data_IF_054831740582
#
_entry.id   IF_054831740582
#
_cell.length_a   1.000
_cell.length_b   1.000
_cell.length_c   1.000
_cell.angle_alpha   90.00
_cell.angle_beta   90.00
_cell.angle_gamma   90.00
#
_symmetry.space_group_name_H-M   'P 1'
#
loop_
_entity.id
_entity.type
_entity.pdbx_description
1 polymer ?
#
# COMPACT_ATOMS: atom_id res chain seq x y z
N UNK A 1 4.87 -10.11 9.90
CA UNK A 1 4.70 -9.74 8.64
C UNK A 1 4.72 -8.46 8.38
N UNK A 2 6.21 -7.73 7.17
CA UNK A 2 6.25 -7.09 6.52
C UNK A 2 5.29 -6.00 5.66
N UNK A 3 5.04 -4.49 5.20
CA UNK A 3 4.14 -4.67 3.95
C UNK A 3 4.78 -4.64 2.78
N UNK A 4 5.93 -5.27 2.50
CA UNK A 4 6.27 -5.80 1.48
C UNK A 4 5.25 -7.18 1.06
N UNK A 5 5.58 -8.01 2.18
CA UNK A 5 5.01 -9.36 2.01
C UNK A 5 3.46 -9.03 2.58
N UNK A 6 2.37 -8.33 2.76
CA UNK A 6 1.14 -7.73 2.83
C UNK A 6 0.52 -7.61 1.19
N UNK A 7 1.93 -6.90 0.49
CA UNK A 7 1.45 -5.83 -0.57
C UNK A 7 1.49 -7.17 -1.56
N UNK A 8 1.85 -7.59 -1.68
CA UNK A 8 2.73 -9.06 -2.28
C UNK A 8 1.61 -10.08 -2.17
N UNK A 9 1.05 -10.69 -0.56
CA UNK A 9 -0.43 -11.49 -0.58
C UNK A 9 -1.48 -10.67 -1.29
N UNK A 10 -1.86 -9.33 -1.29
CA UNK A 10 -2.56 -8.65 -1.71
C UNK A 10 -2.68 -8.56 -3.14
N UNK A 11 -1.27 -8.34 -3.87
CA UNK A 11 -1.53 -8.45 -5.18
C UNK A 11 -1.84 -9.99 -5.88
N UNK A 12 -1.27 -10.93 -5.45
CA UNK A 12 -1.16 -12.29 -5.76
C UNK A 12 -2.75 -12.56 -5.52
N UNK A 13 -3.17 -12.78 -4.69
CA UNK A 13 -4.98 -12.87 -3.87
C UNK A 13 -6.08 -11.99 -4.94
N UNK A 14 -5.22 -10.75 -5.29
CA UNK A 14 -5.97 -10.10 -5.72
C UNK A 14 -7.36 -9.30 -4.63
N UNK A 15 -6.92 -9.51 -3.47
CA UNK A 15 -7.67 -8.90 -2.86
C UNK A 15 -7.50 -7.60 -2.12
N UNK A 16 -8.56 -6.64 -2.15
CA UNK A 16 -8.15 -5.20 -2.12
C UNK A 16 -6.88 -5.05 -0.57
N UNK A 17 -6.24 -4.09 -0.60
CA UNK A 17 -5.19 -3.83 0.38
C UNK A 17 -6.10 -2.33 0.83
N UNK A 18 -5.42 -2.07 2.30
CA UNK A 18 -5.97 -0.71 3.22
C UNK A 18 -4.68 -0.36 3.47
N UNK A 19 -4.05 0.94 3.07
CA UNK A 19 -2.90 1.80 3.50
C UNK A 19 -2.87 2.84 4.00
N UNK A 20 -2.44 3.43 5.09
CA UNK A 20 -2.39 4.49 5.62
C UNK A 20 -0.91 4.88 5.09
N UNK A 21 -1.37 6.30 4.52
CA UNK A 21 -0.07 7.24 3.89
C UNK A 21 -0.05 8.14 4.67
N UNK A 22 0.96 8.88 4.81
CA UNK A 22 1.66 10.22 5.56
C UNK A 22 1.74 11.19 4.14
N UNK A 23 0.73 12.11 4.11
CA UNK A 23 1.47 13.39 3.01
C UNK A 23 2.71 14.35 3.55
N UNK A 24 3.61 14.59 2.50
CA UNK A 24 4.78 15.17 2.79
C UNK A 24 4.42 16.85 3.47
N UNK A 25 3.39 17.03 3.24
CA UNK A 25 2.62 18.97 3.33
C UNK A 25 2.25 18.88 4.36
N UNK A 26 1.28 18.06 5.01
CA UNK A 26 0.15 18.55 6.05
C UNK A 26 0.24 16.92 7.32
N UNK A 27 -0.39 17.14 8.10
CA UNK A 27 -0.25 16.63 9.30
C UNK A 27 -1.60 14.95 8.96
N UNK A 28 -1.87 15.18 7.46
CA UNK A 28 -2.58 14.56 6.99
C UNK A 28 -2.47 12.95 6.92
N UNK A 29 -3.67 12.14 7.46
CA UNK A 29 -3.83 10.74 7.22
C UNK A 29 -4.64 10.27 6.27
N UNK A 30 -3.66 9.95 5.13
CA UNK A 30 -4.81 9.82 3.72
C UNK A 30 -5.24 8.28 3.62
N UNK A 31 -5.93 7.62 3.60
CA UNK A 31 -6.20 6.12 3.71
C UNK A 31 -6.73 5.57 2.42
N UNK A 32 -6.30 4.57 1.54
CA UNK A 32 -5.93 4.21 0.57
C UNK A 32 -6.48 2.71 0.84
N UNK A 33 -7.92 2.54 0.04
CA UNK A 33 -8.05 1.11 -0.14
C UNK A 33 -9.08 0.57 -1.77
N UNK A 34 -7.80 -0.33 -1.87
CA UNK A 34 -7.87 -0.70 -3.70
C UNK A 34 -7.64 -1.64 -3.51
N UNK A 35 -7.01 -2.51 -5.22
CA UNK A 35 -6.65 -3.57 -5.84
C UNK A 35 -5.08 -3.45 -6.00
N UNK A 36 -3.73 -3.87 -5.57
CA UNK A 36 -2.18 -3.51 -6.00
C UNK A 36 -1.95 -4.62 -7.80
N UNK A 37 -2.50 -3.18 -8.53
CA UNK A 37 -1.71 -4.00 -10.12
C UNK A 37 -0.70 -3.86 -10.43
N UNK A 38 0.14 -3.07 -9.90
CA UNK A 38 1.54 -3.28 -9.82
C UNK A 38 2.16 -2.93 -8.46
N UNK A 39 3.41 -3.41 -8.52
CA UNK A 39 4.45 -3.54 -7.56
C UNK A 39 5.76 -3.51 -7.99
N UNK A 40 6.64 -2.60 -7.48
CA UNK A 40 7.92 -1.95 -8.13
C UNK A 40 8.86 -2.64 -6.86
N UNK A 41 9.49 -3.99 -6.62
CA UNK A 41 10.20 -3.72 -5.58
C UNK A 41 11.93 -3.00 -5.39
N UNK A 42 12.43 -2.85 -6.81
CA UNK A 42 13.68 -2.17 -6.80
C UNK A 42 13.66 -0.20 -6.57
N UNK A 43 12.20 0.44 -7.16
CA UNK A 43 12.16 1.52 -6.96
C UNK A 43 11.10 1.77 -4.98
N UNK A 44 10.66 0.81 -4.77
CA UNK A 44 9.57 0.30 -3.86
C UNK A 44 8.06 1.45 -3.43
N UNK A 45 8.26 1.25 -5.05
CA UNK A 45 6.72 2.04 -5.30
C UNK A 45 5.67 1.10 -6.00
N UNK A 46 4.21 1.15 -5.49
CA UNK A 46 3.50 0.27 -6.22
C UNK A 46 2.21 1.10 -6.46
N UNK A 47 1.38 0.85 -7.47
CA UNK A 47 0.05 1.07 -7.88
C UNK A 47 -1.39 0.66 -7.03
N UNK A 48 -1.88 1.40 -6.80
CA UNK A 48 -3.06 1.19 -6.17
C UNK A 48 -4.57 1.82 -7.08
N UNK A 49 -5.18 1.30 -7.75
CA UNK A 49 -6.47 1.60 -8.37
C UNK A 49 -5.83 3.00 -9.08
N UNK A 50 -4.94 2.64 -10.60
CA UNK A 50 -4.19 3.34 -10.85
C UNK A 50 -2.82 4.68 -10.28
N UNK A 51 -3.31 4.47 -8.87
CA UNK A 51 -2.57 5.73 -8.16
C UNK A 51 -1.25 5.17 -7.83
N UNK A 52 -0.10 5.85 -8.71
CA UNK A 52 1.24 5.04 -8.11
C UNK A 52 1.68 6.20 -6.30
N UNK A 53 2.16 5.17 -5.89
CA UNK A 53 2.38 5.46 -3.98
C UNK A 53 3.36 4.72 -3.85
N UNK A 54 4.37 5.49 -2.87
CA UNK A 54 5.46 5.37 -2.46
C UNK A 54 5.87 4.38 -0.78
N UNK A 55 6.43 3.38 -1.35
CA UNK A 55 6.38 2.52 0.22
C UNK A 55 6.43 3.39 1.31
N UNK A 56 7.17 4.69 1.13
CA UNK A 56 7.89 5.46 2.13
C UNK A 56 7.10 6.27 2.42
N UNK A 57 6.00 6.51 1.98
CA UNK A 57 4.46 7.21 2.15
C UNK A 57 4.13 6.47 2.79
N UNK A 58 4.52 4.99 3.10
CA UNK A 58 2.90 4.19 4.02
C UNK A 58 3.42 4.22 5.43
N UNK A 59 2.52 4.86 6.00
CA UNK A 59 3.05 4.93 7.69
C UNK A 59 2.09 3.74 8.54
N UNK A 60 1.61 2.90 7.77
CA UNK A 60 0.83 1.69 8.75
C UNK A 60 -0.07 1.15 7.31
N UNK A 61 -0.71 0.01 8.24
CA UNK A 61 -1.30 -0.91 7.37
C UNK A 61 -2.18 -1.73 8.28
N UNK A 62 -3.61 -1.99 8.45
CA UNK A 62 -4.55 -2.74 8.95
C UNK A 62 -3.89 -3.82 8.90
N UNK A 63 -3.62 -4.74 9.88
CA UNK A 63 -3.11 -6.00 9.90
C UNK A 63 -4.06 -6.76 9.44
N UNK A 64 -4.13 -7.48 8.41
CA UNK A 64 -5.49 -8.26 7.94
C UNK A 64 -5.40 -9.25 8.79
N UNK A 65 -6.93 -9.60 9.05
CA UNK A 65 -7.54 -10.44 10.06
C UNK A 65 -7.73 -11.71 9.77
N UNK A 66 -6.95 -11.86 8.23
CA UNK A 66 -7.03 -13.19 7.49
C UNK A 66 -7.07 -14.72 8.82
#
# INVERSE_FOLDING_TARGET
MNISEYLEECYHSGSDVALLLREKSALILAFVEGKVEKINSETRQFQVNGQPIELDEVIGFPEPSF
#
